data_IF_702679273146
#
_entry.id   IF_702679273146
#
_cell.length_a   1.000
_cell.length_b   1.000
_cell.length_c   1.000
_cell.angle_alpha   90.00
_cell.angle_beta   90.00
_cell.angle_gamma   90.00
#
_symmetry.space_group_name_H-M   'P 1'
#
loop_
_entity.id
_entity.type
_entity.pdbx_description
1 polymer ?
#
# COMPACT_ATOMS: atom_id res chain seq x y z
N UNK A 1 -11.36 12.78 -38.78
CA UNK A 1 -11.98 12.53 -37.54
C UNK A 1 -13.79 12.75 -36.88
N UNK A 2 -14.55 12.26 -36.56
CA UNK A 2 -15.66 12.58 -36.41
C UNK A 2 -15.54 13.30 -35.09
N UNK A 3 -16.10 14.35 -35.25
CA UNK A 3 -16.49 15.69 -34.13
C UNK A 3 -17.18 14.97 -32.99
N UNK A 4 -18.18 13.82 -33.03
CA UNK A 4 -18.44 13.27 -31.63
C UNK A 4 -17.66 12.30 -31.02
N UNK A 5 -16.45 12.01 -31.98
CA UNK A 5 -15.45 10.97 -30.90
C UNK A 5 -14.36 11.77 -30.35
N UNK A 6 -14.24 12.86 -30.91
CA UNK A 6 -13.04 14.33 -30.02
C UNK A 6 -13.84 14.49 -29.09
N UNK A 7 -15.41 14.70 -28.52
CA UNK A 7 -15.85 15.67 -27.51
C UNK A 7 -15.68 14.32 -26.51
N UNK A 8 -16.17 12.83 -27.23
CA UNK A 8 -16.24 11.83 -26.15
C UNK A 8 -14.74 11.37 -25.65
N UNK A 9 -13.54 11.77 -26.63
CA UNK A 9 -12.00 11.62 -25.74
C UNK A 9 -11.43 12.60 -24.61
N UNK A 10 -11.75 14.22 -25.39
CA UNK A 10 -11.84 15.38 -24.09
C UNK A 10 -12.56 15.01 -23.11
N UNK A 11 -14.01 14.86 -22.93
CA UNK A 11 -14.61 13.99 -21.68
C UNK A 11 -13.89 13.14 -21.32
N UNK A 12 -13.45 11.72 -21.71
CA UNK A 12 -12.83 11.35 -21.07
C UNK A 12 -11.64 11.61 -20.17
N UNK A 13 -10.88 12.31 -20.84
CA UNK A 13 -9.16 12.78 -20.06
C UNK A 13 -9.58 13.87 -19.41
N UNK A 14 -11.05 14.57 -19.28
CA UNK A 14 -11.25 15.45 -18.32
C UNK A 14 -11.51 14.63 -16.89
N UNK A 15 -12.34 13.88 -17.44
CA UNK A 15 -12.71 12.76 -15.76
C UNK A 15 -11.62 12.38 -15.51
N UNK A 16 -10.58 12.01 -16.13
CA UNK A 16 -9.23 11.42 -15.67
C UNK A 16 -8.69 11.90 -14.56
N UNK A 17 -8.10 13.21 -15.51
CA UNK A 17 -7.77 14.71 -14.71
C UNK A 17 -7.90 14.92 -13.08
N UNK A 18 -10.17 15.27 -13.39
CA UNK A 18 -10.51 15.01 -11.70
C UNK A 18 -10.34 13.87 -10.88
N UNK A 19 -10.30 12.71 -11.50
CA UNK A 19 -10.09 11.35 -10.88
C UNK A 19 -8.76 11.52 -10.00
N UNK A 20 -7.92 12.29 -11.18
CA UNK A 20 -6.48 12.62 -10.36
C UNK A 20 -6.11 13.39 -8.93
N UNK A 21 -7.14 14.49 -9.37
CA UNK A 21 -6.75 15.64 -8.56
C UNK A 21 -7.59 15.11 -7.02
N UNK A 22 -8.73 14.40 -7.09
CA UNK A 22 -9.54 14.23 -6.13
C UNK A 22 -8.75 13.12 -5.25
N UNK A 23 -7.72 12.16 -5.91
CA UNK A 23 -7.31 11.21 -5.34
C UNK A 23 -6.56 11.72 -4.37
N UNK A 24 -5.72 12.54 -5.11
CA UNK A 24 -4.55 13.52 -4.95
C UNK A 24 -5.10 14.37 -3.14
N UNK A 25 -6.32 15.24 -3.34
CA UNK A 25 -6.41 15.34 -1.89
C UNK A 25 -6.66 14.63 -1.01
N UNK A 26 -7.44 13.17 -1.58
CA UNK A 26 -7.94 12.37 -0.59
C UNK A 26 -6.69 11.60 0.14
N UNK A 27 -6.18 11.37 -0.70
CA UNK A 27 -4.11 10.83 0.60
C UNK A 27 -3.53 11.77 1.62
N UNK A 28 -4.24 13.15 1.01
CA UNK A 28 -3.55 14.10 2.30
C UNK A 28 -4.35 13.57 3.69
N UNK A 29 -5.41 12.81 3.80
CA UNK A 29 -6.57 12.87 4.75
C UNK A 29 -6.00 11.57 5.57
N UNK A 30 -4.84 10.54 4.90
CA UNK A 30 -4.54 9.19 5.60
C UNK A 30 -2.98 9.71 6.45
N UNK A 31 -3.62 9.74 7.75
CA UNK A 31 -2.96 10.51 9.16
C UNK A 31 -1.61 9.41 8.93
N UNK A 32 -0.55 9.88 9.25
CA UNK A 32 1.00 9.22 9.27
C UNK A 32 0.44 7.73 10.45
N UNK A 33 1.44 6.43 10.05
CA UNK A 33 1.22 5.72 10.66
C UNK A 33 2.37 5.69 11.89
N UNK A 34 2.08 5.19 13.05
CA UNK A 34 2.74 5.57 13.91
C UNK A 34 2.99 3.98 14.33
N UNK A 35 3.60 3.15 13.38
CA UNK A 35 3.10 1.92 13.31
C UNK A 35 4.41 1.71 14.03
N UNK A 36 4.68 0.70 15.19
CA UNK A 36 5.89 0.66 16.21
C UNK A 36 6.29 -0.98 15.41
N UNK A 37 7.88 -1.13 15.36
CA UNK A 37 8.10 -2.24 14.85
C UNK A 37 8.10 -3.40 16.39
N UNK A 38 7.18 -3.54 17.52
CA UNK A 38 7.47 -4.37 18.09
C UNK A 38 8.02 -5.56 18.19
N UNK A 39 7.62 -6.24 17.29
CA UNK A 39 8.45 -7.65 17.27
C UNK A 39 9.31 -7.65 16.49
N UNK A 40 9.81 -6.79 15.50
CA UNK A 40 10.72 -6.83 15.04
C UNK A 40 11.99 -6.44 16.21
N UNK A 41 12.00 -5.44 17.06
CA UNK A 41 12.64 -4.78 18.01
C UNK A 41 12.71 -5.56 19.37
N UNK A 42 11.91 -7.05 19.34
CA UNK A 42 12.42 -7.99 20.05
C UNK A 42 13.14 -8.87 19.86
N UNK A 43 13.17 -8.92 18.49
CA UNK A 43 14.54 -10.19 17.91
C UNK A 43 15.48 -9.78 17.11
N UNK A 44 15.75 -8.15 17.05
CA UNK A 44 16.97 -7.42 16.37
C UNK A 44 16.41 -7.85 14.81
N UNK A 45 15.30 -8.28 13.94
CA UNK A 45 15.24 -8.90 12.65
C UNK A 45 15.41 -7.51 12.28
N UNK A 46 15.64 -7.63 10.81
CA UNK A 46 15.29 -6.76 9.07
C UNK A 46 14.11 -7.15 8.96
N UNK A 47 13.42 -6.14 8.44
CA UNK A 47 12.36 -5.85 7.84
C UNK A 47 11.69 -6.60 6.64
N UNK A 48 13.11 -7.34 5.96
CA UNK A 48 12.63 -8.22 5.00
C UNK A 48 13.02 -9.93 5.79
N UNK A 49 13.39 -9.95 6.95
CA UNK A 49 12.92 -11.35 7.26
C UNK A 49 11.58 -11.78 7.57
N UNK A 50 10.71 -10.89 7.46
CA UNK A 50 9.28 -10.84 7.50
C UNK A 50 8.45 -10.63 6.12
N UNK A 51 9.11 -9.83 5.38
CA UNK A 51 8.28 -8.90 3.87
C UNK A 51 9.36 -9.46 3.19
N UNK A 52 8.01 -9.11 2.15
CA UNK A 52 8.75 -9.52 0.74
C UNK A 52 8.77 -7.81 0.49
N UNK A 53 9.80 -7.76 -0.70
CA UNK A 53 9.95 -6.36 -1.37
C UNK A 53 8.66 -5.83 -1.96
N UNK A 54 8.54 -4.41 -1.55
CA UNK A 54 6.94 -3.99 -1.43
C UNK A 54 6.05 -4.33 -0.43
N UNK A 55 6.71 -3.88 0.95
CA UNK A 55 6.41 -3.68 1.76
C UNK A 55 4.62 -2.62 1.45
N UNK A 56 3.77 -4.04 2.35
CA UNK A 56 3.57 -4.40 3.98
C UNK A 56 3.47 -6.00 3.35
N UNK A 57 3.54 -6.08 2.31
CA UNK A 57 2.97 -7.66 2.50
C UNK A 57 3.99 -8.47 2.82
N UNK A 58 3.30 -9.60 3.70
CA UNK A 58 4.34 -10.50 4.32
C UNK A 58 5.27 -11.89 3.56
N UNK A 59 6.20 -12.29 3.93
CA UNK A 59 7.08 -13.69 2.90
C UNK A 59 6.19 -15.02 3.71
N UNK A 60 6.54 -16.09 3.49
CA UNK A 60 5.90 -17.44 4.23
C UNK A 60 6.74 -17.29 5.12
N UNK A 61 7.58 -16.96 5.95
CA UNK A 61 8.27 -16.59 7.64
C UNK A 61 7.29 -15.71 8.37
N UNK A 62 7.27 -14.35 7.60
CA UNK A 62 6.36 -13.57 8.20
C UNK A 62 4.78 -13.85 8.46
N UNK A 63 4.35 -14.65 7.63
CA UNK A 63 3.18 -15.64 7.59
C UNK A 63 2.71 -16.52 8.98
N UNK A 64 3.60 -17.13 9.06
CA UNK A 64 4.16 -18.65 9.99
C UNK A 64 4.24 -17.71 11.27
N UNK A 65 4.96 -16.93 11.45
CA UNK A 65 5.49 -15.90 12.58
C UNK A 65 4.24 -14.78 13.10
N UNK A 66 3.19 -14.86 11.86
CA UNK A 66 1.88 -14.06 12.54
C UNK A 66 1.15 -15.04 13.08
N UNK A 67 0.63 -16.00 12.70
CA UNK A 67 -0.30 -17.10 12.76
C UNK A 67 0.41 -17.80 13.91
N UNK A 68 1.98 -17.76 14.37
CA UNK A 68 2.52 -18.19 16.07
C UNK A 68 2.00 -17.69 16.74
N UNK A 69 1.45 -15.91 16.77
CA UNK A 69 0.85 -14.95 17.33
C UNK A 69 2.35 -14.18 17.82
N UNK A 70 3.09 -14.14 16.62
CA UNK A 70 4.77 -13.41 16.58
C UNK A 70 5.80 -13.60 17.79
N UNK A 71 5.70 -14.85 18.14
CA UNK A 71 6.52 -15.98 18.86
C UNK A 71 7.57 -16.85 17.86
N UNK A 72 8.84 -16.94 18.36
CA UNK A 72 9.70 -17.77 17.99
C UNK A 72 9.89 -18.83 19.00
N UNK A 73 9.69 -20.27 18.67
CA UNK A 73 9.32 -21.16 19.92
C UNK A 73 7.71 -21.23 20.67
N UNK A 74 7.19 -22.37 20.39
CA UNK A 74 6.51 -22.86 21.21
C UNK A 74 6.80 -24.41 21.50
#
# INVERSE_FOLDING_TARGET
>A
MKMSTLRARAMIVAILVLMGLISYELSGLVQKAEAIPAFARKYDFKCNVCHVPGFPKLNDFGNLFRDRGYQLGS
#
